data_IF_861504293556
#
_entry.id   IF_861504293556
#
_cell.length_a   1.000
_cell.length_b   1.000
_cell.length_c   1.000
_cell.angle_alpha   90.00
_cell.angle_beta   90.00
_cell.angle_gamma   90.00
#
_symmetry.space_group_name_H-M   'P 1'
#
loop_
_entity.id
_entity.type
_entity.pdbx_description
1 polymer ?
#
# COMPACT_ATOMS: atom_id res chain seq x y z
N UNK A 1 -15.22 8.63 7.05
CA UNK A 1 -15.56 7.39 7.94
C UNK A 1 -14.94 6.05 8.09
N UNK A 2 -14.87 5.74 6.67
CA UNK A 2 -14.11 4.39 5.85
C UNK A 2 -12.41 4.45 6.75
N UNK A 3 -11.87 5.49 6.69
CA UNK A 3 -10.49 5.62 6.98
C UNK A 3 -10.08 5.53 7.94
N UNK A 4 -11.03 6.08 9.04
CA UNK A 4 -11.31 6.14 10.85
C UNK A 4 -11.63 4.55 11.22
N UNK A 5 -12.01 4.08 10.40
CA UNK A 5 -12.03 2.82 10.59
C UNK A 5 -11.47 1.47 10.86
N UNK A 6 -10.90 1.87 9.09
CA UNK A 6 -9.19 0.98 9.04
C UNK A 6 -8.22 1.48 9.37
N UNK A 7 -8.00 2.31 10.30
CA UNK A 7 -7.19 3.51 11.26
C UNK A 7 -6.94 2.98 12.92
N UNK A 8 -8.44 2.66 12.73
CA UNK A 8 -8.69 2.10 14.48
C UNK A 8 -8.29 0.57 14.83
N UNK A 9 -9.03 0.00 13.47
CA UNK A 9 -8.93 -1.51 13.44
C UNK A 9 -7.42 -1.98 13.38
N UNK A 10 -6.52 -1.32 12.49
CA UNK A 10 -5.50 -1.81 12.20
C UNK A 10 -4.27 -0.97 13.53
N UNK A 11 -4.84 -0.02 14.48
CA UNK A 11 -4.30 0.08 15.70
C UNK A 11 -4.42 -0.81 16.50
N UNK A 12 -5.41 -1.82 16.44
CA UNK A 12 -5.84 -2.79 17.55
C UNK A 12 -5.67 -3.89 17.42
N UNK A 13 -4.96 -4.14 15.97
CA UNK A 13 -4.26 -5.40 15.24
C UNK A 13 -2.88 -5.45 15.51
N UNK A 14 -1.89 -4.17 16.11
CA UNK A 14 -1.37 -3.33 15.72
C UNK A 14 -0.52 -3.67 14.08
N UNK A 15 -1.33 -3.92 13.21
CA UNK A 15 -0.75 -3.90 11.71
C UNK A 15 -0.37 -2.36 11.50
N UNK A 16 0.90 -2.41 10.61
CA UNK A 16 1.44 -1.13 10.36
C UNK A 16 0.78 -0.45 9.02
N UNK A 17 0.27 0.84 9.11
CA UNK A 17 -0.54 0.79 8.40
C UNK A 17 0.37 2.54 7.65
N UNK A 18 0.33 2.21 5.94
CA UNK A 18 1.01 3.60 5.03
C UNK A 18 -0.44 4.49 4.70
N UNK A 19 -0.48 6.13 4.65
CA UNK A 19 -1.21 6.84 3.88
C UNK A 19 -0.65 7.34 2.90
N UNK A 20 -1.28 7.08 1.44
CA UNK A 20 -1.16 7.51 0.16
C UNK A 20 -2.03 8.45 -0.23
N UNK A 21 -1.42 9.46 -0.44
CA UNK A 21 -2.52 10.83 -0.73
C UNK A 21 -3.35 10.64 -2.07
N UNK A 22 -3.01 10.12 -3.39
CA UNK A 22 -4.02 9.23 -4.16
C UNK A 22 -4.35 8.58 -4.47
N UNK A 23 -5.26 8.20 -4.75
CA UNK A 23 -6.01 6.71 -5.38
C UNK A 23 -5.26 5.82 -5.75
N UNK A 24 -5.51 7.05 -6.73
CA UNK A 24 -5.06 6.56 -8.56
C UNK A 24 -3.68 5.78 -8.57
N UNK A 25 -2.35 6.67 -7.94
CA UNK A 25 -1.23 6.27 -7.82
C UNK A 25 -1.18 4.96 -7.09
N UNK A 26 -2.15 4.55 -5.69
CA UNK A 26 -1.76 3.53 -5.40
C UNK A 26 -2.46 2.67 -6.00
N UNK A 27 -3.65 2.19 -7.25
CA UNK A 27 -4.06 1.50 -8.06
C UNK A 27 -2.84 1.32 -9.12
N UNK A 28 -2.25 1.72 -9.44
CA UNK A 28 -1.26 1.93 -10.52
C UNK A 28 -0.37 1.24 -9.59
N UNK A 29 0.18 1.08 -8.44
CA UNK A 29 1.33 0.13 -7.76
C UNK A 29 0.74 -0.99 -7.43
N UNK A 30 -0.59 -1.19 -7.53
CA UNK A 30 -1.24 -2.85 -6.96
C UNK A 30 -1.64 -3.46 -8.61
N UNK A 31 -1.18 -2.87 -9.45
CA UNK A 31 -1.35 -3.08 -10.77
C UNK A 31 -3.15 -3.08 -11.12
N UNK A 32 -3.61 -2.61 -11.02
CA UNK A 32 -5.18 -2.00 -11.05
C UNK A 32 -5.07 -1.09 -12.23
N UNK A 33 -4.10 -1.43 -13.14
CA UNK A 33 -4.01 -0.50 -14.43
C UNK A 33 -3.76 -1.34 -16.09
N UNK A 34 -4.22 -1.07 -17.10
CA UNK A 34 -3.39 -1.52 -18.38
C UNK A 34 -2.79 -0.87 -18.88
N UNK A 35 -1.41 -1.43 -18.97
CA UNK A 35 0.04 -1.35 -19.57
C UNK A 35 -0.67 -0.94 -20.89
N UNK A 36 -0.40 -0.24 -21.80
CA UNK A 36 -0.13 0.41 -23.36
C UNK A 36 1.35 -0.14 -24.00
N UNK A 37 1.53 -0.34 -24.90
CA UNK A 37 2.56 -1.02 -25.59
C UNK A 37 3.93 -0.70 -25.42
N UNK A 38 3.60 0.93 -25.53
CA UNK A 38 5.12 1.81 -24.61
C UNK A 38 5.29 1.81 -23.07
N UNK A 39 4.38 1.10 -22.19
CA UNK A 39 4.94 1.16 -20.91
C UNK A 39 3.88 1.61 -20.10
N UNK A 40 3.29 2.53 -20.14
CA UNK A 40 2.24 3.64 -19.94
C UNK A 40 1.13 3.06 -19.46
N UNK A 41 1.02 2.80 -18.09
CA UNK A 41 -0.16 3.12 -17.67
C UNK A 41 -1.58 4.02 -18.06
N UNK A 42 -2.68 3.09 -18.44
CA UNK A 42 -4.15 3.48 -18.86
C UNK A 42 -5.25 2.82 -18.30
N UNK A 43 -6.26 3.11 -18.33
CA UNK A 43 -7.38 2.80 -17.51
C UNK A 43 -7.11 2.65 -16.10
N UNK A 44 -6.08 3.55 -15.17
CA UNK A 44 -5.97 2.92 -13.51
C UNK A 44 -7.33 3.07 -13.21
N UNK A 45 -7.56 2.12 -12.20
CA UNK A 45 -8.77 2.21 -11.28
C UNK A 45 -8.20 2.53 -9.84
N UNK A 46 -8.93 3.24 -9.45
CA UNK A 46 -8.10 4.22 -7.94
C UNK A 46 -8.68 2.74 -6.85
N UNK A 47 -7.43 2.62 -6.10
CA UNK A 47 -7.71 1.80 -4.76
C UNK A 47 -8.01 2.53 -4.12
N UNK A 48 -8.81 2.12 -2.54
CA UNK A 48 -8.72 2.75 -1.28
C UNK A 48 -8.56 1.87 -0.17
N UNK A 49 -7.61 0.85 -0.29
CA UNK A 49 -7.21 0.03 0.52
C UNK A 49 -6.57 -1.37 -0.06
N UNK A 50 -5.37 -1.89 0.27
CA UNK A 50 -5.04 -2.79 -0.27
C UNK A 50 -4.39 -3.24 0.96
N UNK A 51 -4.35 -4.82 1.49
CA UNK A 51 -2.95 -5.38 2.44
C UNK A 51 -2.57 -6.56 1.82
N UNK A 52 -1.38 -6.43 2.36
CA UNK A 52 -0.25 -7.59 1.64
C UNK A 52 -0.30 -8.77 2.77
N UNK A 53 -0.78 -9.62 2.81
CA UNK A 53 -0.69 -10.83 3.35
C UNK A 53 0.55 -11.91 3.05
N UNK A 54 1.12 -11.68 2.03
CA UNK A 54 2.57 -12.63 1.68
C UNK A 54 3.30 -11.65 0.75
N UNK A 55 4.38 -11.32 1.05
CA UNK A 55 5.78 -11.03 0.25
C UNK A 55 6.19 -11.15 -0.45
N UNK A 56 6.32 -12.99 -0.35
CA UNK A 56 6.62 -13.74 -1.31
C UNK A 56 8.19 -14.24 -0.86
N UNK A 57 8.77 -12.99 -0.43
CA UNK A 57 10.38 -13.03 -0.34
C UNK A 57 11.01 -12.55 0.45
N UNK A 58 11.46 -12.44 1.30
CA UNK A 58 12.94 -11.49 2.39
C UNK A 58 13.50 -11.17 1.34
N UNK A 59 13.38 -9.71 0.99
CA UNK A 59 14.06 -8.93 0.35
C UNK A 59 14.86 -7.73 0.76
N UNK A 60 15.46 -7.33 0.13
CA UNK A 60 16.42 -5.80 0.66
C UNK A 60 15.27 -4.85 1.34
N UNK A 61 14.12 -5.07 0.58
CA UNK A 61 12.83 -3.98 0.22
C UNK A 61 11.94 -3.87 1.83
N UNK A 62 12.14 -5.25 2.10
CA UNK A 62 11.28 -5.77 3.18
C UNK A 62 11.91 -5.10 4.29
N UNK A 63 13.22 -5.04 4.43
CA UNK A 63 14.45 -4.88 5.69
C UNK A 63 13.99 -2.94 5.61
N UNK A 64 13.99 -2.44 4.63
CA UNK A 64 13.30 -0.75 4.65
C UNK A 64 11.88 -0.58 4.87
N UNK A 65 11.29 -1.37 4.68
CA UNK A 65 9.96 -1.14 4.90
C UNK A 65 9.73 -1.58 5.94
N UNK A 66 10.33 -2.36 7.06
CA UNK A 66 10.35 -2.74 8.85
C UNK A 66 10.70 -1.38 9.13
N UNK A 67 12.02 -1.30 9.11
CA UNK A 67 13.13 -0.21 9.58
C UNK A 67 11.76 1.59 9.42
N UNK A 68 11.06 1.50 8.36
CA UNK A 68 10.20 2.76 8.64
C UNK A 68 9.40 2.38 9.13
N UNK A 69 8.54 1.43 9.40
CA UNK A 69 7.51 1.32 10.30
C UNK A 69 7.39 1.16 11.99
N UNK A 70 9.25 0.93 11.89
CA UNK A 70 9.28 1.18 13.26
C UNK A 70 10.19 2.71 13.55
N UNK A 71 10.58 3.18 12.76
CA UNK A 71 10.50 4.69 12.71
C UNK A 71 9.02 5.54 12.90
N UNK A 72 8.22 4.92 12.58
CA UNK A 72 6.73 5.83 12.89
C UNK A 72 6.11 5.59 14.11
N UNK A 73 6.49 4.48 14.45
CA UNK A 73 6.36 3.99 16.03
C UNK A 73 6.63 4.71 17.02
N UNK A 74 7.84 5.51 16.83
CA UNK A 74 8.16 6.00 17.82
C UNK A 74 7.42 7.46 17.77
#
# INVERSE_FOLDING_TARGET
MYTKLVEALCTEHQISLIKVKDKKQLGEWIGLCKYDKEGKARKVVGCSCAVVRDYGQDDAARLVLQEYFESQKK
#
